data_IF_729020062406
#
_entry.id   IF_729020062406
#
_cell.length_a   1.000
_cell.length_b   1.000
_cell.length_c   1.000
_cell.angle_alpha   90.00
_cell.angle_beta   90.00
_cell.angle_gamma   90.00
#
_symmetry.space_group_name_H-M   'P 1'
#
loop_
_entity.id
_entity.type
_entity.pdbx_description
1 polymer ?
#
# COMPACT_ATOMS: atom_id res chain seq x y z
N UNK A 1 37.33 6.03 -61.50
CA UNK A 1 38.70 7.27 -61.79
C UNK A 1 39.10 7.96 -60.22
N UNK A 2 39.95 7.21 -59.68
CA UNK A 2 41.54 7.37 -60.10
C UNK A 2 41.48 8.21 -59.44
N UNK A 3 42.05 9.32 -58.18
CA UNK A 3 43.26 8.13 -57.67
C UNK A 3 43.72 8.82 -56.36
N UNK A 4 44.11 8.41 -55.02
CA UNK A 4 45.30 9.16 -53.90
C UNK A 4 46.63 9.19 -54.93
N UNK A 5 47.26 10.84 -54.70
CA UNK A 5 48.82 10.37 -54.25
C UNK A 5 49.23 11.70 -53.01
N UNK A 6 50.11 10.99 -52.05
CA UNK A 6 51.22 11.47 -51.23
C UNK A 6 51.88 12.84 -52.37
N UNK A 7 52.69 13.72 -51.59
CA UNK A 7 54.31 13.57 -51.45
C UNK A 7 54.62 14.52 -50.35
N UNK A 8 55.45 13.76 -49.68
CA UNK A 8 56.61 14.20 -48.86
C UNK A 8 57.83 15.12 -49.56
N UNK A 9 58.31 16.03 -48.65
CA UNK A 9 59.88 16.50 -48.49
C UNK A 9 60.27 17.40 -47.55
N UNK A 10 61.01 16.80 -46.29
CA UNK A 10 62.90 16.53 -46.71
C UNK A 10 63.14 18.26 -46.03
N UNK A 11 64.16 18.40 -45.58
CA UNK A 11 65.34 17.48 -44.49
C UNK A 11 66.19 19.17 -44.15
N UNK A 12 66.75 18.54 -42.68
CA UNK A 12 67.04 19.50 -41.96
C UNK A 12 67.99 18.38 -40.60
N UNK A 13 69.29 18.16 -40.50
CA UNK A 13 70.49 17.76 -40.03
C UNK A 13 71.07 17.86 -38.93
N UNK A 14 71.39 17.58 -37.93
CA UNK A 14 71.74 17.55 -36.97
C UNK A 14 73.62 17.76 -37.14
N UNK A 15 73.97 18.06 -35.73
CA UNK A 15 75.09 17.58 -34.64
C UNK A 15 74.79 17.58 -33.28
N UNK A 16 74.73 16.28 -32.57
CA UNK A 16 75.88 15.61 -32.28
C UNK A 16 76.44 16.26 -30.94
N UNK A 17 76.24 15.22 -29.75
CA UNK A 17 76.35 15.73 -28.50
C UNK A 17 76.38 14.88 -27.44
N UNK A 18 77.89 13.48 -27.67
CA UNK A 18 77.89 12.59 -26.83
C UNK A 18 76.81 12.12 -25.82
N UNK A 19 76.83 10.47 -25.64
CA UNK A 19 76.43 9.65 -25.14
C UNK A 19 77.01 9.11 -23.94
N UNK A 20 77.00 9.33 -22.35
CA UNK A 20 77.85 8.94 -21.26
C UNK A 20 76.74 7.42 -20.99
N UNK A 21 77.39 6.23 -20.72
CA UNK A 21 76.82 5.29 -19.96
C UNK A 21 76.50 5.46 -18.66
N UNK A 22 74.92 4.28 -18.59
CA UNK A 22 74.61 3.87 -17.23
C UNK A 22 75.41 3.29 -16.25
N UNK A 23 76.01 3.73 -14.89
CA UNK A 23 76.65 2.75 -14.24
C UNK A 23 75.51 1.84 -13.58
N UNK A 24 75.95 0.26 -14.04
CA UNK A 24 75.84 -0.85 -13.23
C UNK A 24 76.22 -1.02 -11.73
N UNK A 25 75.28 -0.08 -11.19
CA UNK A 25 75.45 -0.08 -9.66
C UNK A 25 74.88 -1.32 -8.86
N UNK A 26 75.85 -2.26 -8.59
CA UNK A 26 75.59 -3.52 -7.22
C UNK A 26 74.51 -3.71 -6.83
N UNK A 27 74.59 -5.19 -6.36
CA UNK A 27 73.60 -5.40 -5.44
C UNK A 27 73.35 -5.05 -3.94
N UNK A 28 72.49 -4.08 -3.75
CA UNK A 28 72.45 -3.41 -2.40
C UNK A 28 71.99 -4.62 -1.85
N UNK A 29 72.07 -5.28 -0.65
CA UNK A 29 71.55 -6.03 0.56
C UNK A 29 70.60 -6.20 0.82
N UNK A 30 70.22 -7.65 0.39
CA UNK A 30 68.52 -8.08 0.95
C UNK A 30 68.57 -7.56 2.46
N UNK A 31 67.53 -6.62 2.55
CA UNK A 31 66.69 -6.08 3.85
C UNK A 31 66.32 -7.54 5.02
N UNK A 32 66.51 -7.65 6.06
CA UNK A 32 66.35 -9.18 6.67
C UNK A 32 64.54 -8.87 6.47
N UNK A 33 64.65 -10.06 5.89
CA UNK A 33 62.99 -10.99 5.47
C UNK A 33 62.04 -10.82 6.83
N UNK A 34 61.50 -9.61 6.52
CA UNK A 34 60.07 -9.48 7.29
C UNK A 34 59.40 -10.35 6.93
N UNK A 35 59.58 -11.25 7.46
CA UNK A 35 58.11 -12.72 7.49
C UNK A 35 57.40 -12.27 6.99
N UNK A 36 57.05 -13.30 5.76
CA UNK A 36 56.03 -13.59 4.74
C UNK A 36 54.75 -13.96 5.87
N UNK A 37 54.65 -14.27 7.09
CA UNK A 37 53.26 -14.34 7.90
C UNK A 37 52.30 -12.91 7.50
N UNK A 38 52.82 -11.89 6.84
CA UNK A 38 51.91 -10.75 6.31
C UNK A 38 51.67 -10.28 5.50
N UNK A 39 51.20 -11.74 4.59
CA UNK A 39 51.23 -11.46 3.27
C UNK A 39 50.37 -12.98 2.38
N UNK A 40 49.56 -13.69 3.13
CA UNK A 40 49.00 -14.38 2.91
C UNK A 40 47.60 -14.54 3.68
N UNK A 41 46.75 -14.15 3.07
CA UNK A 41 45.10 -13.99 3.79
C UNK A 41 44.77 -13.08 4.14
N UNK A 42 44.61 -11.99 3.14
CA UNK A 42 43.50 -10.84 3.52
C UNK A 42 42.80 -11.40 2.41
N UNK A 43 41.74 -12.71 2.57
CA UNK A 43 40.88 -13.44 2.36
C UNK A 43 39.45 -12.43 2.50
N UNK A 44 38.48 -13.32 1.94
CA UNK A 44 37.07 -12.46 1.99
C UNK A 44 36.73 -12.99 3.83
N UNK A 45 37.14 -12.84 4.43
CA UNK A 45 36.97 -13.60 5.67
C UNK A 45 37.18 -12.58 6.86
N UNK A 46 38.04 -11.60 7.01
CA UNK A 46 37.46 -10.95 8.17
C UNK A 46 36.78 -9.59 8.15
N UNK A 47 35.29 -9.98 8.06
CA UNK A 47 34.32 -8.62 8.64
C UNK A 47 34.35 -7.94 9.94
N UNK A 48 34.08 -7.14 10.21
CA UNK A 48 33.09 -6.33 11.37
C UNK A 48 32.32 -7.64 11.99
N UNK A 49 32.54 -8.02 13.74
CA UNK A 49 31.77 -8.40 14.13
C UNK A 49 30.28 -7.67 14.42
N UNK A 50 29.16 -8.07 13.92
CA UNK A 50 28.05 -7.69 13.97
C UNK A 50 27.16 -6.61 12.75
N UNK A 51 28.10 -6.81 11.96
CA UNK A 51 27.63 -6.26 10.51
C UNK A 51 27.23 -7.15 9.82
N UNK A 52 25.72 -6.56 9.41
CA UNK A 52 23.95 -6.95 8.43
C UNK A 52 25.07 -6.71 7.12
N UNK A 53 24.64 -8.04 6.67
CA UNK A 53 24.79 -7.70 4.79
C UNK A 53 23.64 -8.39 4.19
N UNK A 54 23.75 -8.12 3.36
CA UNK A 54 22.32 -8.54 2.44
C UNK A 54 23.13 -9.43 1.03
N UNK A 55 22.70 -11.12 0.48
CA UNK A 55 22.62 -11.92 0.56
C UNK A 55 21.44 -12.71 -0.41
N UNK A 56 21.98 -13.37 -1.84
CA UNK A 56 21.05 -13.76 -2.34
C UNK A 56 20.96 -15.44 -2.25
N UNK A 57 21.82 -16.15 -1.51
CA UNK A 57 21.40 -17.50 -1.30
C UNK A 57 21.28 -17.91 -0.08
N UNK A 58 20.12 -18.90 0.11
CA UNK A 58 19.35 -19.17 1.00
C UNK A 58 19.93 -20.02 2.50
N UNK A 59 21.04 -19.94 2.45
CA UNK A 59 21.45 -20.56 4.07
C UNK A 59 22.31 -18.78 4.53
N UNK A 60 22.92 -19.15 5.96
CA UNK A 60 23.80 -18.51 6.57
C UNK A 60 25.67 -19.54 6.56
N UNK A 61 26.19 -18.44 5.91
CA UNK A 61 27.63 -19.19 5.45
C UNK A 61 28.10 -19.08 6.86
N UNK A 62 29.29 -19.51 7.06
CA UNK A 62 29.79 -20.05 8.33
C UNK A 62 30.46 -18.86 8.92
N UNK A 63 30.33 -18.66 10.15
CA UNK A 63 30.62 -17.22 10.81
C UNK A 63 29.57 -16.55 10.69
N UNK A 64 28.17 -16.42 10.03
CA UNK A 64 27.27 -15.83 10.16
C UNK A 64 25.66 -16.75 10.42
N UNK A 65 24.61 -15.54 10.88
CA UNK A 65 23.48 -16.31 11.33
C UNK A 65 22.84 -15.02 10.30
N UNK A 66 21.06 -16.01 10.39
CA UNK A 66 20.13 -15.00 9.63
C UNK A 66 19.78 -14.24 10.52
N UNK A 67 19.23 -12.96 10.44
CA UNK A 67 18.01 -11.75 11.00
C UNK A 67 16.90 -11.98 10.64
N UNK A 68 16.88 -13.21 11.51
CA UNK A 68 15.58 -13.78 11.67
C UNK A 68 15.18 -13.82 13.25
N UNK A 69 15.25 -12.68 14.04
CA UNK A 69 14.73 -13.13 15.21
C UNK A 69 15.36 -14.25 16.44
N UNK A 70 16.45 -14.86 15.85
CA UNK A 70 16.36 -15.75 17.49
C UNK A 70 17.57 -15.26 17.88
N UNK A 71 17.30 -15.84 19.20
CA UNK A 71 18.03 -15.93 20.22
C UNK A 71 18.99 -16.92 19.93
N UNK A 72 20.76 -16.16 20.90
CA UNK A 72 21.38 -16.84 20.68
C UNK A 72 22.11 -16.35 22.15
N UNK A 73 22.67 -17.46 22.99
CA UNK A 73 23.60 -17.65 23.77
C UNK A 73 24.71 -16.57 24.06
N UNK A 74 24.59 -16.01 25.10
CA UNK A 74 25.56 -14.73 25.66
C UNK A 74 27.02 -15.29 25.87
N UNK A 75 26.82 -16.17 26.85
CA UNK A 75 28.17 -17.37 27.53
C UNK A 75 29.38 -17.54 26.13
N UNK A 76 28.69 -18.25 24.77
CA UNK A 76 29.34 -17.94 23.80
C UNK A 76 29.81 -16.84 22.56
N UNK A 77 28.84 -15.90 22.92
CA UNK A 77 28.57 -14.72 21.75
C UNK A 77 29.01 -13.42 22.74
N UNK A 78 29.51 -13.35 23.45
CA UNK A 78 30.09 -12.17 24.76
C UNK A 78 30.59 -10.82 23.96
N UNK A 79 30.69 -10.75 23.07
CA UNK A 79 31.53 -9.81 21.90
C UNK A 79 30.59 -9.36 21.26
N UNK A 80 29.73 -10.01 20.45
CA UNK A 80 28.73 -9.66 20.13
C UNK A 80 27.55 -8.80 20.65
N UNK A 81 27.46 -9.65 22.15
CA UNK A 81 26.53 -9.40 22.60
C UNK A 81 26.90 -7.51 23.19
N UNK A 82 27.90 -7.51 23.38
CA UNK A 82 28.62 -5.68 23.88
C UNK A 82 28.55 -4.70 23.14
N UNK A 83 28.08 -5.18 21.53
CA UNK A 83 27.64 -4.43 20.02
C UNK A 83 26.37 -4.28 20.26
N UNK A 84 25.43 -5.51 20.44
CA UNK A 84 23.88 -5.40 19.97
C UNK A 84 23.21 -4.92 21.79
N UNK A 85 24.04 -5.25 22.49
CA UNK A 85 22.79 -5.33 23.92
C UNK A 85 21.92 -6.48 23.61
N UNK A 86 20.52 -6.11 24.33
CA UNK A 86 19.14 -6.24 24.40
C UNK A 86 17.89 -5.50 23.01
N UNK A 87 19.31 -5.09 22.28
CA UNK A 87 18.03 -3.72 21.27
C UNK A 87 16.96 -4.49 20.72
N UNK A 88 17.63 -5.53 20.31
CA UNK A 88 16.61 -6.98 19.57
C UNK A 88 15.89 -7.98 20.61
N UNK A 89 15.82 -7.92 21.68
CA UNK A 89 15.05 -8.92 22.58
C UNK A 89 16.00 -9.66 23.23
N UNK A 90 15.50 -10.34 24.22
CA UNK A 90 16.35 -11.63 24.92
C UNK A 90 16.45 -11.15 26.51
N UNK A 91 16.68 -11.48 27.46
CA UNK A 91 16.85 -11.21 28.72
C UNK A 91 18.22 -10.85 29.45
N UNK A 92 19.19 -10.43 28.46
CA UNK A 92 20.22 -9.48 29.00
C UNK A 92 20.98 -9.91 29.59
N UNK A 93 20.58 -11.57 30.18
CA UNK A 93 21.69 -12.51 31.01
C UNK A 93 21.94 -13.79 30.40
N UNK A 94 21.16 -14.66 29.89
CA UNK A 94 21.60 -15.64 29.43
C UNK A 94 21.23 -15.48 27.66
N UNK A 95 20.64 -15.08 27.09
CA UNK A 95 20.32 -15.22 25.62
C UNK A 95 20.03 -13.42 25.21
N UNK A 96 20.41 -13.46 24.14
CA UNK A 96 20.20 -11.79 23.25
C UNK A 96 19.48 -12.05 21.88
N UNK A 97 18.78 -11.41 21.56
CA UNK A 97 17.87 -11.78 19.95
C UNK A 97 19.11 -10.46 18.91
N UNK A 98 18.93 -11.31 17.52
CA UNK A 98 19.22 -10.72 16.49
C UNK A 98 18.15 -10.15 15.53
N UNK A 99 18.88 -9.10 14.72
CA UNK A 99 17.71 -8.42 14.32
C UNK A 99 16.64 -9.56 13.77
N UNK A 100 15.38 -8.98 13.34
CA UNK A 100 14.43 -9.80 12.57
C UNK A 100 13.74 -8.81 11.43
N UNK A 101 14.22 -9.18 9.92
CA UNK A 101 14.16 -8.27 8.97
C UNK A 101 13.42 -9.22 7.73
N UNK A 102 12.65 -10.01 8.70
CA UNK A 102 11.54 -10.94 7.74
C UNK A 102 10.48 -10.06 7.08
N UNK A 103 10.12 -9.57 6.11
CA UNK A 103 9.10 -9.57 6.01
C UNK A 103 9.18 -7.66 5.80
N UNK A 104 10.66 -7.32 6.18
CA UNK A 104 10.72 -5.89 6.81
C UNK A 104 12.00 -4.97 5.38
N UNK A 105 11.61 -3.59 5.89
CA UNK A 105 12.69 -3.19 5.14
C UNK A 105 13.72 -2.32 5.88
N UNK A 106 14.65 -2.63 5.90
CA UNK A 106 16.02 -1.87 6.50
C UNK A 106 15.65 -0.17 6.37
N UNK A 107 15.52 0.66 7.68
CA UNK A 107 15.67 1.72 7.71
C UNK A 107 16.82 2.07 8.61
N UNK A 108 17.70 3.58 8.28
CA UNK A 108 18.57 4.22 9.30
C UNK A 108 17.73 4.29 10.99
N UNK A 109 18.68 4.33 11.43
CA UNK A 109 18.32 4.41 12.81
C UNK A 109 18.68 5.90 13.49
N UNK A 110 18.11 6.07 14.29
CA UNK A 110 18.00 7.39 15.34
C UNK A 110 20.26 7.34 16.22
N UNK A 111 20.48 6.33 16.23
CA UNK A 111 22.22 6.19 16.19
C UNK A 111 22.70 6.66 15.24
N UNK A 112 22.32 7.13 13.96
CA UNK A 112 22.83 8.16 12.51
C UNK A 112 23.11 9.26 12.74
N UNK A 113 22.47 9.46 13.94
CA UNK A 113 22.07 11.27 14.08
C UNK A 113 20.92 11.58 13.88
N UNK A 114 19.98 12.71 14.40
CA UNK A 114 18.41 12.95 13.76
C UNK A 114 18.83 14.10 13.22
N UNK A 115 18.09 14.24 12.05
CA UNK A 115 17.97 15.03 11.17
C UNK A 115 16.83 15.92 11.42
N UNK A 116 16.54 17.59 11.29
CA UNK A 116 15.04 18.15 11.99
C UNK A 116 14.33 17.80 10.98
N UNK A 117 12.84 17.24 11.37
CA UNK A 117 11.86 16.49 10.43
C UNK A 117 11.48 15.55 9.99
N UNK A 118 12.98 14.74 10.29
CA UNK A 118 12.83 13.14 10.40
C UNK A 118 11.80 12.47 11.30
N UNK A 119 11.29 11.14 10.90
CA UNK A 119 10.84 10.47 12.64
C UNK A 119 12.26 9.99 12.73
N UNK A 120 11.67 9.98 14.11
CA UNK A 120 12.46 8.98 14.94
C UNK A 120 12.44 7.00 15.18
N UNK A 121 13.57 6.52 14.88
CA UNK A 121 13.15 4.94 14.40
C UNK A 121 14.48 4.46 15.48
N UNK A 122 14.13 4.16 16.97
CA UNK A 122 15.37 3.96 17.71
C UNK A 122 15.76 2.55 17.19
N UNK A 123 16.98 2.18 17.51
CA UNK A 123 17.32 0.82 16.81
C UNK A 123 16.72 -0.30 17.81
N UNK A 124 16.39 -1.52 16.62
CA UNK A 124 15.53 -3.04 17.39
C UNK A 124 14.19 -1.94 17.87
N UNK A 125 13.36 -1.78 17.13
CA UNK A 125 11.98 -1.24 17.40
C UNK A 125 11.23 -1.71 15.71
N UNK A 126 10.42 -2.20 15.88
CA UNK A 126 9.36 -2.65 15.01
C UNK A 126 8.20 -1.89 14.89
N UNK A 127 8.59 -1.47 13.35
CA UNK A 127 7.74 -0.31 12.60
C UNK A 127 6.93 -1.29 11.70
N UNK A 128 5.86 -0.53 11.06
CA UNK A 128 4.69 -0.95 10.11
C UNK A 128 4.06 -2.10 10.30
N UNK A 129 3.31 -1.87 8.92
CA UNK A 129 1.95 -3.45 8.88
C UNK A 129 2.55 -3.94 7.48
N UNK A 130 2.49 -4.55 7.57
CA UNK A 130 2.25 -5.80 6.35
C UNK A 130 1.25 -5.72 5.60
N UNK A 131 0.33 -5.66 6.27
CA UNK A 131 -1.16 -5.50 5.31
C UNK A 131 -1.94 -4.40 6.19
N UNK A 132 -2.80 -3.68 5.60
CA UNK A 132 -4.02 -2.42 6.59
C UNK A 132 -5.14 -2.86 5.87
N UNK A 133 -6.04 -2.69 6.75
CA UNK A 133 -7.40 -2.41 6.17
C UNK A 133 -7.74 -0.90 7.20
N UNK A 134 -8.05 -0.61 5.19
CA UNK A 134 -8.80 0.73 6.07
C UNK A 134 -9.47 1.06 6.91
N UNK A 135 -9.74 1.96 8.11
CA UNK A 135 -10.94 2.56 9.05
C UNK A 135 -11.71 3.43 7.82
N UNK A 136 -12.99 3.77 8.57
CA UNK A 136 -13.54 4.77 7.83
C UNK A 136 -12.73 6.28 8.15
N UNK A 137 -12.11 6.05 9.56
CA UNK A 137 -11.10 7.70 10.33
C UNK A 137 -10.13 7.80 9.26
N UNK A 138 -9.61 6.45 8.22
CA UNK A 138 -8.53 6.77 7.38
C UNK A 138 -9.00 7.18 5.58
N UNK A 139 -10.16 7.42 5.69
CA UNK A 139 -10.72 7.65 4.31
C UNK A 139 -10.84 9.27 4.01
N UNK A 140 -10.18 9.76 3.33
CA UNK A 140 -10.43 11.24 3.21
C UNK A 140 -12.28 11.39 3.23
N UNK A 141 -12.71 12.65 3.66
CA UNK A 141 -13.75 13.33 3.62
C UNK A 141 -15.06 13.11 2.13
N UNK A 142 -15.57 12.33 2.07
CA UNK A 142 -16.54 12.05 0.45
C UNK A 142 -18.01 11.70 1.02
N UNK A 143 -18.57 12.46 -0.05
CA UNK A 143 -20.49 12.16 0.33
C UNK A 143 -20.85 10.90 -1.02
N UNK A 144 -21.71 10.71 -1.08
CA UNK A 144 -22.50 9.93 -2.46
C UNK A 144 -24.15 10.55 -2.13
N UNK A 145 -24.28 10.75 -3.64
CA UNK A 145 -25.14 11.91 -3.39
C UNK A 145 -26.42 10.73 -4.11
N UNK A 146 -27.51 10.54 -3.13
CA UNK A 146 -28.19 9.60 -3.81
C UNK A 146 -29.82 10.66 -4.10
N UNK A 147 -29.99 10.26 -5.92
CA UNK A 147 -30.56 10.98 -6.60
C UNK A 147 -32.16 10.10 -6.49
N UNK A 148 -33.02 10.50 -5.83
CA UNK A 148 -34.58 9.77 -6.33
C UNK A 148 -35.52 10.33 -7.11
N UNK A 149 -35.71 9.76 -8.10
CA UNK A 149 -36.47 10.25 -9.12
C UNK A 149 -37.93 9.24 -9.10
N UNK A 150 -38.92 10.00 -8.49
CA UNK A 150 -39.88 9.16 -8.48
C UNK A 150 -40.68 9.22 -9.65
N UNK A 151 -40.78 7.60 -10.16
CA UNK A 151 -41.52 6.90 -11.41
C UNK A 151 -43.00 7.29 -11.51
N UNK A 152 -43.53 7.98 -12.71
CA UNK A 152 -44.82 8.83 -12.86
C UNK A 152 -46.18 8.36 -11.77
N UNK A 153 -46.36 8.67 -12.00
CA UNK A 153 -47.83 8.36 -10.43
C UNK A 153 -48.91 7.62 -11.75
N UNK A 154 -49.32 6.15 -11.22
CA UNK A 154 -50.40 6.30 -11.80
C UNK A 154 -51.64 7.00 -11.53
N UNK A 155 -52.22 7.61 -12.56
CA UNK A 155 -53.46 8.37 -12.28
C UNK A 155 -54.27 7.64 -11.68
N UNK A 156 -55.27 8.47 -10.42
CA UNK A 156 -56.17 7.53 -9.72
C UNK A 156 -57.13 8.14 -10.57
N UNK A 157 -58.12 6.92 -11.01
CA UNK A 157 -59.68 7.61 -12.00
C UNK A 157 -60.68 7.38 -11.11
N UNK A 158 -61.90 8.50 -11.32
CA UNK A 158 -62.78 8.03 -10.58
C UNK A 158 -64.09 8.35 -11.87
N UNK A 159 -65.22 7.83 -11.42
CA UNK A 159 -66.16 8.00 -12.29
C UNK A 159 -67.45 8.78 -11.61
N UNK A 160 -68.14 9.63 -11.93
CA UNK A 160 -69.30 10.18 -11.24
C UNK A 160 -70.23 9.65 -11.92
N UNK A 161 -71.21 8.63 -11.61
CA UNK A 161 -72.46 8.24 -12.47
C UNK A 161 -73.90 8.55 -11.83
N UNK A 162 -74.79 8.76 -12.93
CA UNK A 162 -76.11 9.13 -11.99
C UNK A 162 -76.97 7.93 -13.47
N UNK A 163 -78.63 7.49 -12.33
CA UNK A 163 -79.31 7.12 -13.27
C UNK A 163 -79.76 7.70 -13.94
N UNK A 164 -80.38 7.05 -15.34
CA UNK A 164 -81.38 7.73 -16.38
C UNK A 164 -82.38 8.06 -15.98
N UNK A 165 -82.97 7.37 -14.61
CA UNK A 165 -84.80 7.21 -14.51
C UNK A 165 -84.99 7.85 -13.67
N UNK A 166 -86.48 8.01 -13.09
CA UNK A 166 -87.38 8.91 -12.42
C UNK A 166 -86.65 9.04 -10.91
N UNK A 167 -86.14 9.81 -10.29
CA UNK A 167 -86.25 9.81 -8.77
C UNK A 167 -87.43 9.10 -7.93
N UNK A 168 -87.34 9.13 -6.58
CA UNK A 168 -88.52 9.02 -5.48
C UNK A 168 -88.51 9.25 -4.07
N UNK A 169 -87.05 9.65 -4.08
CA UNK A 169 -86.39 10.19 -2.61
C UNK A 169 -86.19 11.39 -2.88
N UNK A 170 -86.24 12.58 -1.70
CA UNK A 170 -85.15 13.69 -1.45
C UNK A 170 -84.22 13.18 -0.27
N UNK A 171 -84.49 12.25 0.44
CA UNK A 171 -83.93 11.70 1.40
C UNK A 171 -83.12 10.37 1.04
N UNK A 172 -81.42 10.86 1.09
CA UNK A 172 -80.89 9.60 1.15
C UNK A 172 -80.46 8.36 1.84
N UNK A 173 -80.05 7.28 1.28
CA UNK A 173 -80.52 6.16 2.11
C UNK A 173 -79.36 5.08 1.64
N UNK A 174 -78.71 3.73 2.66
CA UNK A 174 -77.33 3.32 1.73
C UNK A 174 -77.93 3.03 0.87
N UNK A 175 -77.04 3.08 -0.47
CA UNK A 175 -77.26 2.43 -1.74
C UNK A 175 -78.13 2.82 -2.74
N UNK A 176 -78.25 4.46 -2.21
CA UNK A 176 -79.09 5.34 -3.08
C UNK A 176 -78.40 5.66 -3.85
N UNK A 177 -78.59 5.98 -5.36
CA UNK A 177 -77.70 6.36 -6.58
C UNK A 177 -78.79 8.65 -6.89
N UNK A 178 -77.34 9.08 -7.52
CA UNK A 178 -78.05 10.32 -7.96
C UNK A 178 -78.75 9.81 -9.54
N UNK A 179 -80.12 10.44 -9.86
CA UNK A 179 -81.18 10.13 -10.72
C UNK A 179 -81.04 11.27 -11.55
N UNK A 180 -82.34 11.06 -12.80
CA UNK A 180 -81.94 11.88 -13.88
C UNK A 180 -82.99 12.65 -13.81
N UNK A 181 -84.31 12.48 -13.27
CA UNK A 181 -85.59 13.19 -13.56
C UNK A 181 -86.48 13.52 -12.01
N UNK A 182 -87.58 13.86 -12.19
CA UNK A 182 -88.70 13.92 -10.87
C UNK A 182 -87.99 15.21 -10.40
N UNK A 183 -89.11 15.31 -9.43
CA UNK A 183 -88.93 16.46 -8.29
C UNK A 183 -88.10 15.82 -6.94
N UNK A 184 -87.85 14.58 -6.99
CA UNK A 184 -87.02 14.01 -6.16
C UNK A 184 -85.21 13.92 -6.98
N UNK A 185 -84.30 13.57 -5.89
CA UNK A 185 -82.50 13.83 -6.10
C UNK A 185 -82.54 12.27 -5.69
N UNK A 186 -82.47 11.21 -5.17
CA UNK A 186 -82.38 10.01 -4.97
C UNK A 186 -83.60 8.71 -5.74
N UNK A 187 -82.79 7.42 -6.06
CA UNK A 187 -83.43 6.40 -6.04
C UNK A 187 -82.91 5.24 -5.43
N UNK A 188 -83.71 3.85 -5.51
CA UNK A 188 -83.29 2.82 -4.70
C UNK A 188 -83.01 1.76 -5.87
N UNK A 189 -81.94 1.10 -5.94
CA UNK A 189 -81.63 0.05 -7.06
C UNK A 189 -81.13 -0.05 -8.70
N UNK A 190 -80.54 -1.17 -8.91
CA UNK A 190 -79.73 -2.82 -8.77
C UNK A 190 -79.06 -2.61 -9.65
N UNK A 191 -78.21 -3.97 -9.40
CA UNK A 191 -77.51 -5.10 -10.25
C UNK A 191 -77.45 -4.50 -11.78
N UNK A 192 -77.13 -3.69 -12.56
CA UNK A 192 -77.09 -4.16 -13.50
C UNK A 192 -77.54 -3.54 -15.26
N UNK A 193 -78.17 -2.08 -14.78
CA UNK A 193 -78.97 -1.41 -15.71
C UNK A 193 -78.73 0.49 -15.57
N UNK A 194 -77.83 1.06 -16.18
CA UNK A 194 -77.82 2.24 -17.10
C UNK A 194 -77.34 3.30 -16.10
N UNK A 195 -76.34 3.14 -15.68
CA UNK A 195 -75.60 4.30 -15.26
C UNK A 195 -74.95 4.98 -16.17
N UNK A 196 -75.18 6.19 -16.14
CA UNK A 196 -74.66 7.36 -17.35
C UNK A 196 -73.75 8.20 -16.65
N UNK A 197 -72.39 7.74 -16.88
CA UNK A 197 -71.29 8.62 -16.74
C UNK A 197 -71.29 9.75 -16.98
N UNK A 198 -71.54 10.88 -15.95
CA UNK A 198 -71.38 12.04 -15.91
C UNK A 198 -70.59 12.75 -16.27
N UNK A 199 -70.28 14.27 -17.07
CA UNK A 199 -69.28 14.64 -17.27
C UNK A 199 -68.71 15.71 -15.88
N UNK A 200 -67.43 16.07 -15.70
CA UNK A 200 -67.38 16.74 -14.75
C UNK A 200 -66.89 16.51 -13.52
N UNK A 201 -66.44 15.02 -13.03
CA UNK A 201 -65.50 14.99 -12.09
C UNK A 201 -63.98 15.26 -12.80
N UNK A 202 -63.54 15.90 -12.55
CA UNK A 202 -62.21 16.36 -12.36
C UNK A 202 -61.04 15.74 -11.17
N UNK A 203 -60.64 14.24 -11.38
CA UNK A 203 -59.80 14.08 -10.20
C UNK A 203 -58.53 14.35 -9.92
N UNK A 204 -58.56 15.83 -9.34
CA UNK A 204 -57.07 16.12 -9.30
C UNK A 204 -56.27 15.66 -8.16
N UNK A 205 -55.22 14.47 -8.46
CA UNK A 205 -54.29 13.77 -7.69
C UNK A 205 -54.10 12.39 -7.66
N UNK A 206 -52.63 11.81 -7.40
CA UNK A 206 -52.86 10.33 -7.10
C UNK A 206 -51.69 10.29 -5.89
N UNK A 207 -51.77 9.46 -5.48
CA UNK A 207 -50.50 9.23 -4.33
C UNK A 207 -49.20 8.58 -4.50
N UNK A 208 -48.29 9.68 -4.38
CA UNK A 208 -46.85 9.67 -5.04
C UNK A 208 -46.46 8.38 -4.53
N UNK A 209 -45.92 7.31 -5.15
CA UNK A 209 -45.37 6.49 -4.99
C UNK A 209 -44.18 6.35 -4.18
N UNK A 210 -44.73 5.90 -2.85
CA UNK A 210 -43.11 5.78 -2.05
C UNK A 210 -41.82 4.97 -2.61
N UNK A 211 -40.89 5.43 -2.15
CA UNK A 211 -39.55 4.71 -3.21
C UNK A 211 -38.39 5.07 -1.40
N UNK A 212 -37.75 3.84 -1.58
CA UNK A 212 -36.57 3.67 -0.28
C UNK A 212 -35.40 4.22 -1.45
N UNK A 213 -34.69 4.82 -1.48
CA UNK A 213 -33.76 5.12 -1.28
C UNK A 213 -32.61 4.52 -0.35
N UNK A 214 -31.38 3.81 -1.10
CA UNK A 214 -30.69 2.91 0.07
C UNK A 214 -29.58 3.20 -0.54
N UNK A 215 -28.45 3.81 -0.09
CA UNK A 215 -26.66 4.18 -0.18
C UNK A 215 -26.21 3.04 0.65
N UNK A 216 -25.52 2.33 -0.71
CA UNK A 216 -24.74 1.12 0.75
C UNK A 216 -23.46 1.51 0.48
N UNK A 217 -22.78 1.08 1.54
CA UNK A 217 -21.21 0.82 2.02
C UNK A 217 -20.54 0.49 0.63
N UNK A 218 -19.28 1.71 0.27
CA UNK A 218 -18.91 1.81 -0.94
C UNK A 218 -17.50 1.05 -0.31
N UNK A 219 -16.79 0.26 -1.01
CA UNK A 219 -15.40 -0.91 -1.27
C UNK A 219 -16.09 -2.48 -0.24
N UNK A 220 -15.15 -3.08 -0.22
CA UNK A 220 -15.39 -4.18 0.42
C UNK A 220 -14.88 -4.81 1.38
N UNK A 221 -14.33 -3.33 2.04
CA UNK A 221 -14.13 -3.83 3.13
C UNK A 221 -12.19 -4.50 3.43
N UNK A 222 -12.01 -5.07 2.07
CA UNK A 222 -10.63 -5.95 2.25
C UNK A 222 -9.66 -5.24 2.57
N UNK A 223 -8.69 -5.60 3.26
CA UNK A 223 -7.30 -5.11 3.15
C UNK A 223 -6.37 -4.79 2.20
N UNK A 224 -5.30 -4.12 1.93
CA UNK A 224 -4.70 -3.67 0.97
C UNK A 224 -3.25 -3.46 1.56
N UNK A 225 -2.02 -4.27 0.65
CA UNK A 225 -1.00 -4.12 0.47
C UNK A 225 -0.56 -2.32 0.51
N UNK A 226 0.18 -2.11 1.79
CA UNK A 226 0.79 -0.62 1.54
C UNK A 226 2.18 -0.98 1.49
N UNK A 227 2.88 -1.84 0.75
CA UNK A 227 4.17 -2.09 0.42
C UNK A 227 4.50 -1.70 -1.07
N UNK A 228 5.53 -0.84 -1.02
CA UNK A 228 5.87 -0.49 -2.80
C UNK A 228 6.28 -2.35 -3.16
N UNK A 229 6.60 -2.27 -4.52
CA UNK A 229 7.15 -3.27 -5.58
C UNK A 229 8.68 -4.14 -4.59
N UNK A 230 8.88 -4.44 -4.35
CA UNK A 230 9.78 -5.47 -3.50
C UNK A 230 9.77 -6.71 -3.95
N UNK A 231 11.40 -6.54 -3.74
CA UNK A 231 12.34 -8.28 -4.06
C UNK A 231 12.74 -8.97 -3.16
N UNK A 232 12.52 -10.06 -2.74
CA UNK A 232 12.90 -10.82 -1.21
C UNK A 232 14.31 -10.92 -1.16
N UNK A 233 15.43 -10.81 -0.87
CA UNK A 233 16.95 -11.13 -0.27
C UNK A 233 16.87 -11.28 1.20
N UNK A 234 18.16 -12.13 1.60
CA UNK A 234 18.18 -12.60 2.65
C UNK A 234 19.33 -11.59 3.50
N UNK A 235 18.87 -11.91 5.05
CA UNK A 235 20.19 -10.86 5.83
C UNK A 235 20.49 -11.58 6.84
N UNK A 236 21.80 -11.73 6.59
CA UNK A 236 22.72 -12.14 7.64
C UNK A 236 23.53 -11.45 8.35
N UNK A 237 24.01 -11.71 9.99
CA UNK A 237 24.80 -10.97 10.90
C UNK A 237 25.90 -11.62 10.88
N UNK A 238 26.90 -11.06 11.03
CA UNK A 238 28.54 -11.74 11.39
C UNK A 238 28.62 -11.63 13.25
N UNK A 239 28.71 -13.08 13.32
CA UNK A 239 28.61 -13.59 14.53
C UNK A 239 29.93 -13.88 15.14
N UNK A 240 30.87 -13.99 14.42
CA UNK A 240 32.49 -14.27 14.87
C UNK A 240 32.92 -13.43 13.82
N UNK A 241 34.10 -12.54 13.63
CA UNK A 241 34.81 -11.84 13.29
C UNK A 241 35.56 -10.07 13.85
N UNK A 242 36.18 -9.21 13.33
CA UNK A 242 37.04 -8.25 13.76
C UNK A 242 35.90 -7.86 15.05
N UNK A 243 36.76 -7.23 15.97
CA UNK A 243 36.02 -6.11 17.10
C UNK A 243 35.85 -5.29 16.49
N UNK A 244 35.06 -4.46 16.55
CA UNK A 244 34.98 -3.22 15.93
C UNK A 244 35.34 -2.03 17.37
N UNK A 245 36.56 -1.28 16.85
CA UNK A 245 37.05 -0.17 17.94
C UNK A 245 35.95 0.67 17.97
N UNK A 246 35.82 1.38 19.13
CA UNK A 246 34.75 2.72 19.07
C UNK A 246 35.98 3.54 19.05
N UNK A 247 35.75 5.17 18.29
CA UNK A 247 36.67 6.31 18.37
C UNK A 247 35.54 7.02 19.07
#
# INVERSE_FOLDING_TARGET
MAVYPEKAHSLGERPGGNERPEPAGQPGRARPDGDASDRGDRGVGEQYLGVVQITAFAFAPENFAFCNGAFIAIGQNTALFSLLGDSYGGDARTVFGLPDLRARTPVGSNDMGQAPGLTSFPRGVRYGLQTHTLSVAQMPQHNHAATFTPGGHTEVTGRLEAYNTRASSDTPSVGDFISGGGAAVFGTGGLGAELVELSGLTVSGGGGGGGTVTVGDTGDGRPFEIVNPLQAVNFVICTEGLYPSRN
#
